data_IF_758617659924
#
_entry.id   IF_758617659924
#
_cell.length_a   1.000
_cell.length_b   1.000
_cell.length_c   1.000
_cell.angle_alpha   90.00
_cell.angle_beta   90.00
_cell.angle_gamma   90.00
#
_symmetry.space_group_name_H-M   'P 1'
#
loop_
_entity.id
_entity.type
_entity.pdbx_description
1 polymer ?
#
# COMPACT_ATOMS: atom_id res chain seq x y z
N UNK A 1 10.69 14.06 -39.96
CA UNK A 1 10.13 14.12 -38.08
C UNK A 1 9.45 12.68 -38.57
N UNK A 2 10.14 11.71 -37.75
CA UNK A 2 9.60 10.26 -37.21
C UNK A 2 8.39 10.36 -36.79
N UNK A 3 7.16 9.77 -37.08
CA UNK A 3 6.22 9.33 -36.06
C UNK A 3 6.21 8.56 -35.27
N UNK A 4 6.74 8.54 -34.18
CA UNK A 4 6.45 7.04 -32.96
C UNK A 4 5.43 6.38 -33.59
N UNK A 5 5.27 4.52 -33.50
CA UNK A 5 4.06 4.00 -33.12
C UNK A 5 3.34 4.26 -32.64
N UNK A 6 1.98 4.58 -32.91
CA UNK A 6 0.69 4.17 -31.52
C UNK A 6 0.73 2.97 -31.09
N UNK A 7 1.29 2.24 -30.30
CA UNK A 7 0.99 0.93 -29.56
C UNK A 7 -0.34 1.02 -28.92
N UNK A 8 -1.55 0.63 -28.89
CA UNK A 8 -2.64 0.77 -28.21
C UNK A 8 -1.98 -0.10 -27.27
N UNK A 9 -2.25 0.19 -25.22
CA UNK A 9 -2.26 -0.92 -24.40
C UNK A 9 -3.69 -1.44 -24.60
N UNK A 10 -3.22 -3.13 -24.88
CA UNK A 10 -4.19 -3.90 -25.00
C UNK A 10 -4.29 -4.68 -23.88
N UNK A 11 -5.20 -4.58 -22.90
CA UNK A 11 -5.46 -5.92 -21.93
C UNK A 11 -6.08 -7.46 -22.51
N UNK A 12 -4.60 -7.87 -22.06
CA UNK A 12 -4.80 -9.68 -22.43
C UNK A 12 -5.33 -10.11 -21.87
N UNK A 13 -5.28 -10.05 -20.34
CA UNK A 13 -5.15 -10.74 -18.89
C UNK A 13 -6.17 -10.24 -17.62
N UNK A 14 -6.86 -10.87 -17.11
CA UNK A 14 -7.77 -10.39 -16.27
C UNK A 14 -7.86 -10.96 -15.20
N UNK A 15 -7.63 -10.56 -13.81
CA UNK A 15 -7.47 -11.43 -12.72
C UNK A 15 -8.85 -11.87 -12.21
N UNK A 16 -9.83 -12.91 -11.69
CA UNK A 16 -11.52 -12.70 -11.37
C UNK A 16 -10.72 -12.67 -9.80
N UNK A 17 -12.14 -11.94 -9.09
CA UNK A 17 -12.07 -11.87 -7.95
C UNK A 17 -11.44 -12.76 -6.49
N UNK A 18 -12.13 -13.87 -7.06
CA UNK A 18 -11.32 -15.38 -6.52
C UNK A 18 -10.20 -15.77 -6.70
N UNK A 19 -9.60 -15.35 -7.89
CA UNK A 19 -8.03 -16.00 -8.15
C UNK A 19 -6.73 -14.92 -7.22
N UNK A 20 -7.45 -14.04 -6.56
CA UNK A 20 -6.89 -12.74 -5.79
C UNK A 20 -5.72 -13.49 -4.29
N UNK A 21 -6.48 -14.64 -4.29
CA UNK A 21 -6.13 -15.47 -2.83
C UNK A 21 -4.43 -15.73 -3.32
N UNK A 22 -4.33 -16.65 -4.46
CA UNK A 22 -3.50 -17.28 -5.32
C UNK A 22 -2.25 -16.32 -5.58
N UNK A 23 -2.01 -14.88 -5.22
CA UNK A 23 -1.09 -13.96 -5.46
C UNK A 23 -0.63 -12.86 -3.93
N UNK A 24 -1.41 -13.52 -3.03
CA UNK A 24 -0.87 -12.52 -1.80
C UNK A 24 0.47 -13.32 -1.17
N UNK A 25 1.01 -11.98 -0.70
CA UNK A 25 2.19 -12.13 0.08
C UNK A 25 1.99 -12.41 1.19
N UNK A 26 3.41 -12.96 1.74
CA UNK A 26 3.01 -13.69 3.27
C UNK A 26 4.64 -12.95 4.04
N UNK A 27 4.62 -11.58 3.86
CA UNK A 27 5.36 -11.19 4.86
C UNK A 27 5.57 -10.89 5.98
N UNK A 28 6.53 -11.01 7.30
CA UNK A 28 6.66 -11.02 8.53
C UNK A 28 5.78 -9.24 8.86
N UNK A 29 6.03 -8.53 8.17
CA UNK A 29 5.55 -7.32 8.61
C UNK A 29 5.05 -6.41 6.90
N UNK A 30 4.83 -5.25 7.47
CA UNK A 30 4.96 -4.33 6.18
C UNK A 30 6.18 -3.44 6.45
N UNK A 31 7.25 -4.27 6.26
CA UNK A 31 8.49 -3.41 6.71
C UNK A 31 8.50 -2.56 7.81
N UNK A 32 8.14 -3.37 8.89
CA UNK A 32 7.95 -2.89 10.27
C UNK A 32 6.97 -2.63 10.66
N UNK A 33 6.70 -1.88 11.61
CA UNK A 33 4.94 -1.44 12.16
C UNK A 33 4.61 -0.10 12.12
N UNK A 34 5.77 1.24 11.93
CA UNK A 34 5.18 2.18 11.74
C UNK A 34 4.83 2.26 10.52
N UNK A 35 3.94 3.98 10.07
CA UNK A 35 3.69 3.60 8.89
C UNK A 35 5.14 4.44 7.69
N UNK A 36 5.76 4.50 8.36
CA UNK A 36 7.43 4.89 7.74
C UNK A 36 8.94 3.83 7.81
N UNK A 37 9.46 4.08 7.34
CA UNK A 37 10.68 3.01 7.19
C UNK A 37 11.61 4.43 7.14
N UNK A 38 12.70 4.22 8.15
CA UNK A 38 14.06 5.46 8.33
C UNK A 38 14.76 5.31 7.10
N UNK A 39 15.01 5.72 5.79
CA UNK A 39 16.16 5.73 4.48
C UNK A 39 17.16 5.25 5.21
N UNK A 40 17.68 5.75 6.27
CA UNK A 40 18.90 5.68 6.78
C UNK A 40 19.50 4.00 7.25
N UNK A 41 18.43 3.34 7.66
CA UNK A 41 18.14 1.81 7.83
C UNK A 41 18.15 1.19 6.42
N UNK A 42 17.93 1.69 5.72
CA UNK A 42 17.80 1.17 4.27
C UNK A 42 19.16 1.36 3.60
N UNK A 43 19.71 2.47 3.88
CA UNK A 43 21.19 2.85 3.33
C UNK A 43 22.32 1.77 3.85
N UNK A 44 22.21 1.62 5.50
CA UNK A 44 22.92 1.00 5.80
C UNK A 44 22.79 -0.22 6.13
N UNK A 45 22.01 -0.76 5.28
CA UNK A 45 21.41 -2.43 5.28
C UNK A 45 20.96 -2.71 6.19
N UNK A 46 20.79 -2.43 7.38
CA UNK A 46 20.07 -2.88 8.80
C UNK A 46 18.25 -3.64 8.42
N UNK A 47 17.78 -2.72 7.24
CA UNK A 47 16.51 -2.93 6.72
C UNK A 47 16.54 -3.40 5.44
N UNK A 48 16.66 -4.61 4.88
CA UNK A 48 16.60 -4.91 3.77
C UNK A 48 15.01 -5.22 2.78
N UNK A 49 14.98 -4.45 2.23
CA UNK A 49 13.70 -4.32 1.11
C UNK A 49 14.17 -5.19 0.18
N UNK A 50 13.32 -6.17 0.03
CA UNK A 50 13.46 -7.33 -1.36
C UNK A 50 12.18 -6.72 -2.37
N UNK A 51 11.22 -6.02 -2.04
CA UNK A 51 10.14 -5.52 -2.88
C UNK A 51 9.69 -4.54 -2.54
N UNK A 52 8.83 -3.87 -2.99
CA UNK A 52 8.10 -2.18 -2.71
C UNK A 52 6.68 -2.33 -2.37
N UNK A 53 6.17 -3.34 -3.37
CA UNK A 53 4.84 -3.98 -3.16
C UNK A 53 4.79 -4.82 -2.39
N UNK A 54 3.36 -5.36 -2.08
CA UNK A 54 2.70 -6.01 -0.74
C UNK A 54 0.97 -6.25 -1.47
N UNK A 55 0.75 -7.54 -1.97
CA UNK A 55 -0.86 -7.43 -1.95
C UNK A 55 -1.09 -8.73 -1.00
N UNK A 56 -1.65 -8.43 0.81
CA UNK A 56 -1.89 -8.86 1.86
C UNK A 56 -3.74 -9.04 2.05
N UNK A 57 -3.73 -9.78 3.05
CA UNK A 57 -4.81 -10.13 3.03
C UNK A 57 -4.95 -9.41 4.98
N UNK A 58 -5.47 -8.25 5.49
CA UNK A 58 -5.92 -8.08 6.32
C UNK A 58 -6.54 -8.58 7.51
N UNK A 59 -6.95 -8.23 8.37
CA UNK A 59 -8.43 -9.01 9.70
C UNK A 59 -8.71 -6.76 10.19
N UNK A 60 -9.70 -6.74 10.23
CA UNK A 60 -10.33 -5.96 10.66
C UNK A 60 -10.47 -4.78 10.07
N UNK A 61 -10.43 -4.42 8.92
CA UNK A 61 -10.02 -3.51 8.27
C UNK A 61 -10.96 -2.35 7.93
N UNK A 62 -10.77 -0.97 9.03
CA UNK A 62 -11.44 0.10 8.79
C UNK A 62 -11.61 0.92 7.73
N UNK A 63 -11.99 1.44 7.16
CA UNK A 63 -11.60 3.07 5.91
C UNK A 63 -11.98 3.98 7.12
N UNK A 64 -11.46 5.52 7.25
CA UNK A 64 -12.24 6.29 7.61
C UNK A 64 -11.43 7.77 6.93
N UNK A 65 -11.79 8.89 7.48
CA UNK A 65 -11.12 9.95 6.90
C UNK A 65 -10.43 10.96 8.63
N UNK A 66 -9.39 11.19 8.47
CA UNK A 66 -8.64 11.91 9.71
C UNK A 66 -9.67 13.26 9.90
N UNK A 67 -8.86 13.90 10.73
CA UNK A 67 -9.08 15.46 10.85
C UNK A 67 -8.80 16.75 9.95
N UNK A 68 -8.08 15.70 8.87
CA UNK A 68 -7.25 16.58 7.29
C UNK A 68 -8.64 16.29 6.36
N UNK A 69 -9.40 15.42 6.46
CA UNK A 69 -10.30 15.11 5.47
C UNK A 69 -9.37 13.96 4.53
N UNK A 70 -8.34 13.21 5.39
CA UNK A 70 -7.59 12.47 4.15
C UNK A 70 -7.82 11.13 4.69
N UNK A 71 -7.91 10.29 3.63
CA UNK A 71 -8.36 8.63 4.08
C UNK A 71 -7.59 8.03 4.75
N UNK A 72 -7.74 7.18 5.70
CA UNK A 72 -7.08 6.05 6.31
C UNK A 72 -7.64 5.05 6.18
N UNK A 73 -6.70 3.88 6.24
CA UNK A 73 -6.99 2.57 6.48
C UNK A 73 -6.77 1.95 7.60
N UNK A 74 -7.19 1.52 8.79
CA UNK A 74 -7.16 0.71 10.55
C UNK A 74 -6.74 -0.33 9.86
N UNK A 75 -6.34 -1.41 10.20
CA UNK A 75 -6.15 -3.06 9.97
C UNK A 75 -5.39 -3.54 11.21
N UNK A 76 -5.26 -4.46 10.92
CA UNK A 76 -4.06 -5.23 11.59
C UNK A 76 -3.81 -6.80 10.26
N UNK A 77 -2.07 -7.01 10.51
CA UNK A 77 -1.57 -7.90 10.27
C UNK A 77 -0.72 -8.45 10.82
N UNK A 78 -0.70 -9.85 11.11
CA UNK A 78 0.48 -10.83 11.65
C UNK A 78 0.14 -10.32 13.11
N UNK A 79 -0.66 -9.47 13.66
CA UNK A 79 -0.90 -9.28 15.27
C UNK A 79 -0.40 -7.93 15.16
N UNK A 80 -0.21 -7.41 14.08
CA UNK A 80 0.26 -5.76 14.18
C UNK A 80 -1.03 -5.10 13.49
N UNK A 81 -1.26 -3.28 14.62
CA UNK A 81 -2.02 -2.68 13.84
C UNK A 81 -1.36 -1.49 12.91
N UNK A 82 -2.11 -1.46 12.01
CA UNK A 82 -1.57 -0.15 11.41
C UNK A 82 -2.58 1.00 10.99
N UNK A 83 -1.90 1.94 10.58
CA UNK A 83 -2.72 3.38 9.84
C UNK A 83 -2.09 4.08 9.42
N UNK A 84 -2.78 3.10 7.72
CA UNK A 84 -2.10 4.16 6.48
C UNK A 84 -2.72 4.85 5.98
N UNK A 85 -2.18 6.07 4.71
CA UNK A 85 -2.76 6.50 4.35
C UNK A 85 -3.49 5.49 2.88
N UNK A 86 -4.33 6.35 2.98
CA UNK A 86 -4.85 5.46 1.44
C UNK A 86 -5.15 6.69 0.04
N UNK A 87 -4.35 5.96 -0.65
CA UNK A 87 -3.95 7.22 -2.04
C UNK A 87 -5.37 6.61 -2.91
N UNK A 88 -5.82 5.55 -2.99
CA UNK A 88 -6.77 5.44 -3.87
C UNK A 88 -8.42 6.43 -3.82
N UNK A 89 -8.12 7.11 -5.12
CA UNK A 89 -9.38 8.21 -5.24
C UNK A 89 -10.56 7.90 -5.57
N UNK A 90 -10.89 6.36 -4.75
CA UNK A 90 -12.63 6.07 -4.66
C UNK A 90 -12.79 5.08 -3.75
N UNK A 91 -11.55 5.66 -2.32
CA UNK A 91 -11.55 5.32 -0.66
C UNK A 91 -13.30 5.26 -0.38
N UNK A 92 -14.38 5.72 -0.85
CA UNK A 92 -15.82 6.38 -0.51
C UNK A 92 -15.97 4.89 -0.95
N UNK A 93 -15.91 4.39 -2.01
CA UNK A 93 -17.09 3.30 -2.47
C UNK A 93 -16.77 1.72 -1.59
N UNK A 94 -15.47 1.49 -1.23
CA UNK A 94 -15.09 0.72 -0.15
C UNK A 94 -16.14 0.57 1.24
N UNK A 95 -17.02 1.99 1.38
CA UNK A 95 -17.56 1.93 2.59
C UNK A 95 -19.12 1.24 2.90
N UNK A 96 -19.28 0.60 1.55
CA UNK A 96 -20.43 0.02 1.34
C UNK A 96 -20.67 -1.32 1.10
N UNK A 97 -19.55 -2.41 1.15
CA UNK A 97 -19.55 -3.21 1.32
C UNK A 97 -17.84 -4.07 1.72
N UNK A 98 -18.26 -4.31 3.07
CA UNK A 98 -16.75 -4.86 4.09
C UNK A 98 -16.53 -5.91 3.94
N UNK A 99 -17.74 -7.11 3.67
CA UNK A 99 -17.31 -8.70 3.62
C UNK A 99 -16.38 -9.30 2.65
N UNK A 100 -15.84 -8.28 1.80
CA UNK A 100 -14.91 -8.83 0.70
C UNK A 100 -13.70 -8.18 0.71
N UNK A 101 -13.58 -6.97 1.79
CA UNK A 101 -12.64 -6.17 1.45
C UNK A 101 -11.30 -6.23 2.43
N UNK A 102 -10.75 -7.61 2.61
CA UNK A 102 -9.77 -7.53 3.35
C UNK A 102 -8.67 -7.76 2.58
N UNK A 103 -8.41 -7.26 1.38
CA UNK A 103 -7.12 -7.47 0.90
C UNK A 103 -6.57 -6.20 0.37
N UNK A 104 -5.55 -5.90 0.78
CA UNK A 104 -4.72 -4.71 0.59
C UNK A 104 -3.41 -4.87 -0.53
N UNK A 105 -3.39 -3.52 -1.60
CA UNK A 105 -2.01 -3.42 -1.99
C UNK A 105 -1.45 -2.29 -1.16
N UNK A 106 -0.48 -2.95 -0.83
CA UNK A 106 0.48 -1.82 -0.03
C UNK A 106 1.74 -1.42 -0.31
N UNK A 107 2.14 0.08 -0.76
CA UNK A 107 3.46 0.13 -1.52
C UNK A 107 3.94 1.24 -0.52
N UNK A 108 5.58 0.99 -0.88
CA UNK A 108 6.51 1.69 -0.01
C UNK A 108 6.99 2.38 -0.90
N UNK A 109 6.70 3.78 -0.33
CA UNK A 109 7.14 5.38 -1.29
C UNK A 109 8.36 5.08 -1.21
N UNK A 110 9.20 6.46 -2.22
CA UNK A 110 10.05 6.75 -2.60
C UNK A 110 10.83 7.54 -0.98
N UNK A 111 11.70 7.73 -1.12
CA UNK A 111 12.79 8.72 -0.16
C UNK A 111 11.90 10.06 -0.16
N UNK A 112 11.52 10.48 1.15
CA UNK A 112 11.54 11.70 1.26
C UNK A 112 11.21 12.63 2.74
N UNK A 113 11.99 13.58 2.42
CA UNK A 113 12.18 14.19 3.81
C UNK A 113 10.99 15.18 3.72
N UNK A 114 10.58 14.98 5.33
CA UNK A 114 8.94 15.69 5.71
C UNK A 114 9.88 17.57 6.17
N UNK A 115 8.69 18.19 5.69
CA UNK A 115 9.27 19.64 6.43
C UNK A 115 9.33 19.58 7.79
N UNK A 116 10.54 20.22 8.35
CA UNK A 116 10.82 20.18 9.54
C UNK A 116 11.52 19.06 9.94
N UNK A 117 11.75 17.59 9.15
CA UNK A 117 12.67 17.01 9.40
C UNK A 117 14.16 16.95 9.38
N UNK A 118 15.00 16.32 9.81
CA UNK A 118 16.23 16.00 9.49
C UNK A 118 16.67 14.77 9.00
N UNK A 119 15.55 13.50 9.46
CA UNK A 119 15.58 12.83 8.54
C UNK A 119 14.95 12.39 7.21
N UNK A 120 15.17 11.48 6.41
CA UNK A 120 14.11 10.82 5.05
C UNK A 120 13.25 9.58 5.76
N UNK A 121 12.49 9.53 5.34
CA UNK A 121 11.68 8.73 5.30
C UNK A 121 11.05 7.91 3.79
N UNK A 122 10.90 6.25 3.92
CA UNK A 122 9.90 5.38 3.20
C UNK A 122 8.21 5.47 3.77
N UNK A 123 7.24 6.43 3.34
CA UNK A 123 6.43 6.32 3.50
C UNK A 123 5.26 4.88 3.20
N UNK A 124 4.88 4.23 3.83
CA UNK A 124 3.60 3.50 3.87
C UNK A 124 2.60 3.71 3.17
N UNK A 125 1.80 2.88 2.34
CA UNK A 125 0.39 3.65 1.55
C UNK A 125 -0.12 2.31 1.35
N UNK A 126 -1.62 2.62 1.70
CA UNK A 126 -2.67 1.75 0.67
C UNK A 126 -3.10 2.43 -0.30
N UNK A 127 -2.34 1.89 -1.36
CA UNK A 127 -2.40 2.33 -3.08
C UNK A 127 -4.17 1.83 -3.29
N UNK A 128 -4.10 0.20 -3.42
CA UNK A 128 -5.67 0.19 -3.55
C UNK A 128 -6.50 -0.70 -2.91
N UNK A 129 -7.54 -0.67 -2.42
CA UNK A 129 -8.54 -1.74 -1.42
C UNK A 129 -8.99 -2.86 -2.61
N UNK A 130 -9.10 -4.28 -2.47
CA UNK A 130 -9.04 -5.34 -3.35
C UNK A 130 -10.88 -5.80 -2.97
#
# INVERSE_FOLDING_TARGET
MNKAGRNTWVQRYKIEAHEVEGYLDAPKTLWGTRDRVAYAEIENGTKRITQSLYLVRVDKLKIQKNERNKWRALFSFNGDFYDLPVTDPHADRHLQNPQHQGILCVSLGEKFRPQGSEEDYCYKIVAAII
#
